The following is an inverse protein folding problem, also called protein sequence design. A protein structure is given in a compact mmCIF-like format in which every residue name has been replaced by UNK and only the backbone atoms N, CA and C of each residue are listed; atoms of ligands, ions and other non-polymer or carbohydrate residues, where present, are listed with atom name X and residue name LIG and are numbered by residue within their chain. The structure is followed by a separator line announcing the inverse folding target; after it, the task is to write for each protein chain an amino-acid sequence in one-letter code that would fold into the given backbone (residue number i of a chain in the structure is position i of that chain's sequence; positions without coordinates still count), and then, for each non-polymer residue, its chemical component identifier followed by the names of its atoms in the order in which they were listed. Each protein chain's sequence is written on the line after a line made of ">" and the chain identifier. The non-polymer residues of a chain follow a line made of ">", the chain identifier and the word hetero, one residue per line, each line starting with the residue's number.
data_IF_684976081478
#
_entry.id   IF_684976081478
#
_cell.length_a   1.000
_cell.length_b   1.000
_cell.length_c   1.000
_cell.angle_alpha   90.00
_cell.angle_beta   90.00
_cell.angle_gamma   90.00
#
_symmetry.space_group_name_H-M   'P 1'
#
loop_
_entity.id
_entity.type
_entity.pdbx_description
1 polymer ?
#
# COMPACT_ATOMS: atom_id res chain seq x y z
N UNK A 1 -15.21 -4.93 -13.18
CA UNK A 1 -14.69 -3.65 -12.31
C UNK A 1 -13.89 -4.14 -10.82
N UNK A 2 -12.36 -3.56 -10.89
CA UNK A 2 -11.24 -4.64 -9.96
C UNK A 2 -11.82 -4.23 -8.17
N UNK A 3 -11.58 -4.55 -7.44
CA UNK A 3 -11.78 -4.16 -6.53
C UNK A 3 -10.54 -3.01 -5.63
N UNK A 4 -11.36 -1.88 -4.97
CA UNK A 4 -9.55 -1.38 -4.38
C UNK A 4 -9.70 -1.54 -2.98
N UNK A 5 -8.35 -1.67 -3.08
CA UNK A 5 -7.97 -1.97 -1.20
C UNK A 5 -7.07 -1.23 -0.59
N UNK A 6 -7.16 -0.23 0.53
CA UNK A 6 -6.24 0.74 0.87
C UNK A 6 -5.71 -0.25 2.00
N UNK A 7 -4.42 -0.18 1.68
CA UNK A 7 -3.46 -0.72 3.24
C UNK A 7 -2.67 0.21 3.93
N UNK A 8 -3.23 0.39 4.97
CA UNK A 8 -2.16 1.14 5.86
C UNK A 8 -0.59 0.14 6.51
N UNK A 9 0.80 0.92 6.62
CA UNK A 9 1.65 0.37 6.66
C UNK A 9 2.17 -0.64 5.80
N UNK A 10 2.30 -0.14 4.49
CA UNK A 10 3.00 -0.66 3.80
C UNK A 10 4.76 -0.69 3.49
N UNK A 11 5.59 0.12 4.66
CA UNK A 11 6.81 0.28 4.19
C UNK A 11 7.18 -0.72 4.66
N UNK A 12 7.14 -1.92 5.33
CA UNK A 12 7.95 -2.96 5.60
C UNK A 12 6.80 -4.58 6.56
N UNK A 13 7.50 -5.60 6.29
CA UNK A 13 6.06 -6.86 6.88
C UNK A 13 5.16 -6.97 6.10
N UNK A 14 4.15 -7.77 6.96
CA UNK A 14 3.08 -8.26 6.19
C UNK A 14 2.18 -6.62 5.54
N UNK A 15 2.12 -5.32 5.96
CA UNK A 15 1.64 -4.41 4.90
C UNK A 15 2.13 -4.49 3.33
N UNK A 16 3.31 -5.10 3.40
CA UNK A 16 4.26 -4.55 1.83
C UNK A 16 4.06 -5.64 1.55
N UNK A 17 4.14 -7.15 2.12
CA UNK A 17 3.81 -8.54 1.49
C UNK A 17 2.27 -8.68 0.60
N UNK A 18 1.09 -8.20 1.77
CA UNK A 18 -0.07 -7.84 0.94
C UNK A 18 -0.32 -7.12 0.16
N UNK A 19 0.25 -5.88 -0.08
CA UNK A 19 0.15 -5.13 -1.21
C UNK A 19 0.71 -5.69 -2.42
N UNK A 20 1.63 -6.42 -2.44
CA UNK A 20 2.10 -7.04 -3.71
C UNK A 20 1.82 -8.23 -3.72
N UNK A 21 0.74 -9.20 -2.82
CA UNK A 21 -0.09 -10.29 -3.30
C UNK A 21 -1.08 -9.68 -3.66
N UNK A 22 -1.68 -8.78 -3.31
CA UNK A 22 -2.95 -8.24 -3.89
C UNK A 22 -3.17 -7.26 -5.29
N UNK A 23 -1.56 -6.86 -5.41
CA UNK A 23 -1.51 -6.29 -6.95
C UNK A 23 -1.49 -7.32 -8.27
N UNK A 24 -0.59 -8.63 -7.50
CA UNK A 24 -0.83 -9.85 -8.19
C UNK A 24 -1.67 -10.68 -8.50
N UNK A 25 -2.84 -10.87 -7.46
CA UNK A 25 -4.20 -10.63 -7.57
C UNK A 25 -5.64 -10.19 -8.60
N UNK A 26 -4.78 -8.73 -8.96
CA UNK A 26 -5.86 -8.08 -9.34
C UNK A 26 -6.40 -7.19 -8.87
N UNK A 27 -6.34 -7.02 -7.76
CA UNK A 27 -6.80 -5.56 -6.83
C UNK A 27 -6.23 -4.78 -7.47
N UNK A 28 -6.98 -3.32 -7.34
CA UNK A 28 -6.29 -1.82 -7.13
C UNK A 28 -6.25 -1.13 -6.05
N UNK A 29 -4.97 -1.66 -5.74
CA UNK A 29 -3.86 -1.15 -4.59
C UNK A 29 -3.71 0.15 -4.21
N UNK A 30 -3.97 0.91 -2.84
CA UNK A 30 -3.22 1.96 -2.50
C UNK A 30 -2.59 1.25 -1.34
N UNK A 31 -1.26 1.58 -1.31
CA UNK A 31 -0.17 1.37 -0.55
C UNK A 31 0.14 2.97 0.49
N UNK A 32 -0.08 2.75 1.47
CA UNK A 32 0.34 4.03 2.55
C UNK A 32 1.45 3.79 3.68
N UNK A 33 2.01 4.86 3.65
CA UNK A 33 3.29 4.71 5.18
C UNK A 33 3.14 6.40 5.24
N UNK A 34 4.25 6.60 6.51
CA UNK A 34 4.26 8.10 6.85
C UNK A 34 5.45 8.36 5.35
N UNK A 35 6.52 7.16 5.50
CA UNK A 35 6.92 8.11 4.44
C UNK A 35 6.65 7.30 3.27
N UNK A 36 6.17 8.13 2.28
CA UNK A 36 6.24 7.57 0.68
C UNK A 36 7.48 6.87 0.09
N UNK A 37 8.56 7.85 0.31
CA UNK A 37 9.73 7.00 -0.33
C UNK A 37 10.13 5.71 -0.30
N UNK A 38 9.57 5.24 1.42
CA UNK A 38 9.85 3.64 1.52
C UNK A 38 8.81 2.73 1.08
N UNK A 39 7.78 3.45 -0.49
CA UNK A 39 7.37 2.43 -0.85
C UNK A 39 7.42 2.37 -2.04
N UNK A 40 8.77 2.76 -2.70
CA UNK A 40 9.44 2.67 -3.83
C UNK A 40 9.65 1.22 -4.53
N UNK A 41 9.98 0.24 -3.95
CA UNK A 41 9.80 -1.22 -4.29
C UNK A 41 8.15 -1.90 -4.13
N UNK A 42 7.47 -1.25 -3.29
CA UNK A 42 6.08 -1.68 -3.22
C UNK A 42 5.02 -1.56 -4.24
N UNK A 43 4.83 -2.44 -5.19
CA UNK A 43 4.12 -3.04 -6.38
C UNK A 43 1.86 -2.82 -5.35
N UNK A 44 1.54 -1.06 -5.93
CA UNK A 44 0.59 -0.70 -5.84
C UNK A 44 -0.11 0.39 -7.12
N UNK A 45 -1.29 0.30 -7.37
CA UNK A 45 -1.82 1.60 -8.42
C UNK A 45 -1.66 2.85 -7.94
N UNK A 46 -1.43 3.14 -6.48
CA UNK A 46 -1.07 4.17 -5.99
C UNK A 46 -0.66 4.31 -4.42
N UNK A 47 0.72 4.98 -4.60
CA UNK A 47 1.39 5.27 -2.90
C UNK A 47 1.10 6.77 -2.64
N UNK A 48 0.73 6.75 -1.08
CA UNK A 48 0.63 7.83 -0.57
C UNK A 48 1.20 8.27 1.12
N UNK A 49 1.50 9.18 1.28
CA UNK A 49 2.01 9.66 3.06
C UNK A 49 0.53 8.82 3.47
N UNK A 50 0.78 8.71 4.91
CA UNK A 50 -0.62 8.67 5.84
C UNK A 50 -0.04 8.39 6.97
N UNK A 51 -0.27 9.29 8.17
CA UNK A 51 0.02 8.77 9.51
C UNK A 51 -1.40 8.81 9.88
N UNK A 52 -1.49 7.68 10.30
CA UNK A 52 -2.44 7.26 11.12
C UNK A 52 -2.99 8.06 12.12
N UNK A 53 -2.01 8.20 13.14
CA UNK A 53 -2.37 9.26 13.92
C UNK A 53 -2.23 10.62 14.49
N UNK A 54 -3.04 11.12 12.54
CA UNK A 54 -2.76 12.71 12.51
C UNK A 54 -4.18 12.54 11.71
N UNK A 55 -5.37 13.28 12.21
CA UNK A 55 -6.98 13.43 11.27
C UNK A 55 -6.41 13.95 10.01
#
# INVERSE_FOLDING_TARGET
>A
MSQVVLITGCSTGIGRDLAQRLTRSGYTVVATARNVDSLENVQAALKLPLDVTQP
#
